data_IF_299745725524
#
_entry.id   IF_299745725524
#
_cell.length_a   1.000
_cell.length_b   1.000
_cell.length_c   1.000
_cell.angle_alpha   90.00
_cell.angle_beta   90.00
_cell.angle_gamma   90.00
#
_symmetry.space_group_name_H-M   'P 1'
#
loop_
_entity.id
_entity.type
_entity.pdbx_description
1 polymer ?
#
# COMPACT_ATOMS: atom_id res chain seq x y z
N UNK A 1 17.38 -9.93 -18.80
CA UNK A 1 16.05 -9.39 -19.14
C UNK A 1 14.78 -9.37 -17.57
N UNK A 2 14.87 -8.97 -16.86
CA UNK A 2 13.37 -8.38 -15.80
C UNK A 2 13.43 -8.22 -14.93
N UNK A 3 14.29 -7.29 -14.33
CA UNK A 3 13.90 -5.45 -13.22
C UNK A 3 13.17 -4.50 -13.76
N UNK A 4 11.53 -5.02 -14.27
CA UNK A 4 10.82 -4.12 -14.05
C UNK A 4 10.22 -3.73 -12.99
N UNK A 5 10.67 -2.56 -12.64
CA UNK A 5 9.90 -1.85 -11.59
C UNK A 5 8.66 -1.69 -12.07
N UNK A 6 7.65 -2.26 -11.22
CA UNK A 6 6.20 -2.29 -11.63
C UNK A 6 4.90 -2.19 -10.36
N UNK A 7 4.11 -1.34 -10.39
CA UNK A 7 3.08 -2.12 -9.73
C UNK A 7 2.43 -3.33 -9.20
N UNK A 8 2.62 -3.85 -10.73
CA UNK A 8 2.19 -5.23 -10.95
C UNK A 8 2.63 -6.19 -9.93
N UNK A 9 3.78 -6.07 -9.63
CA UNK A 9 4.69 -6.81 -8.69
C UNK A 9 4.11 -7.00 -7.37
N UNK A 10 3.43 -6.04 -6.98
CA UNK A 10 2.16 -6.38 -5.49
C UNK A 10 1.17 -5.89 -5.62
N UNK A 11 0.48 -5.14 -7.25
CA UNK A 11 -1.27 -4.98 -7.27
C UNK A 11 -1.80 -6.33 -6.74
N UNK A 12 -1.48 -7.24 -7.35
CA UNK A 12 -1.93 -9.04 -7.52
C UNK A 12 -2.47 -8.93 -5.89
N UNK A 13 -1.58 -9.23 -4.97
CA UNK A 13 -1.51 -9.58 -3.58
C UNK A 13 -2.61 -8.60 -2.69
N UNK A 14 -2.78 -7.14 -3.02
CA UNK A 14 -3.05 -5.98 -2.75
C UNK A 14 -4.77 -6.20 -3.24
N UNK A 15 -4.79 -6.44 -4.76
CA UNK A 15 -6.61 -6.59 -5.01
C UNK A 15 -6.92 -7.62 -3.95
N UNK A 16 -6.26 -8.60 -4.07
CA UNK A 16 -6.80 -10.32 -3.54
C UNK A 16 -6.99 -9.91 -1.93
N UNK A 17 -6.21 -9.16 -1.07
CA UNK A 17 -6.40 -8.30 0.13
C UNK A 17 -7.69 -7.73 0.18
N UNK A 18 -8.26 -6.63 -0.95
CA UNK A 18 -9.26 -5.78 -1.21
C UNK A 18 -10.14 -6.99 -1.01
N UNK A 19 -10.51 -7.71 -1.93
CA UNK A 19 -11.53 -8.42 -1.94
C UNK A 19 -12.11 -9.15 -0.81
N UNK A 20 -10.71 -9.78 0.27
CA UNK A 20 -11.37 -10.66 1.39
C UNK A 20 -11.85 -9.09 2.35
N UNK A 21 -11.43 -7.71 2.35
CA UNK A 21 -11.80 -7.01 3.51
C UNK A 21 -13.39 -6.49 3.03
N UNK A 22 -13.35 -6.26 1.52
CA UNK A 22 -14.83 -5.70 1.05
C UNK A 22 -15.62 -7.09 1.21
N UNK A 23 -15.19 -8.39 0.93
CA UNK A 23 -15.63 -9.65 1.48
C UNK A 23 -16.48 -9.58 2.73
N UNK A 24 -14.97 -9.29 3.84
CA UNK A 24 -15.82 -9.37 4.97
C UNK A 24 -16.84 -8.03 5.30
N UNK A 25 -16.80 -6.50 5.04
CA UNK A 25 -17.46 -5.95 5.35
C UNK A 25 -19.11 -5.95 5.10
N UNK A 26 -19.06 -6.92 3.44
CA UNK A 26 -20.23 -7.04 3.38
C UNK A 26 -21.03 -8.39 3.73
N UNK A 27 -20.16 -9.72 4.89
CA UNK A 27 -20.79 -10.63 5.55
C UNK A 27 -21.09 -10.00 7.05
N UNK A 28 -20.24 -9.02 7.22
CA UNK A 28 -20.72 -7.66 8.50
C UNK A 28 -22.07 -7.78 8.45
N UNK A 29 -22.29 -6.92 7.09
CA UNK A 29 -23.41 -6.50 7.16
C UNK A 29 -24.73 -7.66 6.99
N UNK A 30 -24.47 -8.15 6.38
CA UNK A 30 -25.78 -9.18 6.58
C UNK A 30 -25.60 -10.24 8.04
N UNK A 31 -24.70 -10.15 8.71
CA UNK A 31 -24.44 -10.09 10.29
C UNK A 31 -24.42 -11.66 10.46
N UNK A 32 -23.03 -12.03 9.41
CA UNK A 32 -22.82 -13.39 9.54
C UNK A 32 -21.15 -13.66 10.01
N UNK A 33 -21.36 -14.45 10.92
CA UNK A 33 -20.22 -14.07 11.71
C UNK A 33 -18.83 -15.04 11.28
N UNK A 34 -19.10 -15.77 9.86
CA UNK A 34 -17.66 -15.76 9.02
C UNK A 34 -16.86 -14.34 8.27
N UNK A 35 -17.63 -13.35 8.60
CA UNK A 35 -17.17 -11.71 8.70
C UNK A 35 -15.53 -12.00 9.26
N UNK A 36 -15.46 -12.45 10.48
CA UNK A 36 -14.32 -12.19 11.18
C UNK A 36 -13.23 -13.19 10.83
N UNK A 37 -13.43 -14.45 10.07
CA UNK A 37 -12.08 -15.29 9.01
C UNK A 37 -11.89 -14.37 7.89
N UNK A 38 -12.12 -13.32 7.17
CA UNK A 38 -12.06 -13.14 6.47
C UNK A 38 -10.95 -11.31 6.41
N UNK A 39 -11.05 -11.13 7.47
CA UNK A 39 -10.01 -10.05 7.89
C UNK A 39 -8.80 -10.62 7.98
N UNK A 40 -7.87 -11.81 8.58
CA UNK A 40 -7.03 -12.10 8.37
C UNK A 40 -6.23 -12.81 7.38
N UNK A 41 -6.87 -13.46 6.62
CA UNK A 41 -6.46 -13.33 5.06
C UNK A 41 -6.38 -11.98 4.59
N UNK A 42 -7.34 -11.00 4.77
CA UNK A 42 -7.16 -9.57 3.78
C UNK A 42 -5.84 -8.88 4.41
N UNK A 43 -5.52 -9.01 5.61
CA UNK A 43 -3.81 -8.75 6.29
C UNK A 43 -2.74 -9.70 6.17
N UNK A 44 -3.27 -10.88 5.54
CA UNK A 44 -2.12 -11.62 4.86
C UNK A 44 -1.53 -11.28 3.57
N UNK A 45 -2.76 -11.04 2.63
CA UNK A 45 -2.51 -10.86 1.12
C UNK A 45 -1.58 -9.03 1.09
N UNK A 46 -2.00 -8.14 2.28
CA UNK A 46 -1.50 -7.03 2.46
C UNK A 46 -0.31 -7.02 2.59
N UNK A 47 0.34 -7.90 3.84
CA UNK A 47 2.21 -7.89 4.43
C UNK A 47 2.83 -8.69 2.77
N UNK A 48 1.78 -9.49 2.59
CA UNK A 48 2.47 -9.84 0.99
C UNK A 48 2.55 -8.72 -0.14
N UNK A 49 1.63 -8.28 -0.18
CA UNK A 49 1.65 -6.79 -1.28
C UNK A 49 3.02 -6.08 -0.74
N UNK A 50 2.64 -5.63 0.33
CA UNK A 50 3.89 -4.76 1.12
C UNK A 50 5.32 -5.13 1.19
N UNK A 51 5.60 -6.81 1.73
CA UNK A 51 6.45 -6.99 1.11
C UNK A 51 7.16 -6.88 -0.43
N UNK A 52 6.11 -7.31 -1.34
CA UNK A 52 6.45 -6.98 -2.86
C UNK A 52 7.15 -5.95 -3.15
N UNK A 53 6.30 -5.07 -2.57
CA UNK A 53 6.71 -3.26 -2.81
C UNK A 53 8.01 -2.92 -2.11
N UNK A 54 8.22 -3.87 -0.81
CA UNK A 54 9.71 -2.97 -0.28
C UNK A 54 10.62 -3.91 -1.16
N UNK A 55 10.66 -5.14 -2.00
CA UNK A 55 11.43 -5.74 -2.80
C UNK A 55 11.56 -5.06 -4.13
N UNK A 56 10.38 -4.64 -4.62
CA UNK A 56 10.86 -3.92 -6.03
C UNK A 56 11.48 -2.65 -5.31
N UNK A 57 10.72 -2.13 -4.15
CA UNK A 57 11.88 -0.50 -4.36
C UNK A 57 12.98 -0.74 -3.72
N UNK A 58 13.35 -1.69 -3.36
CA UNK A 58 15.31 -1.87 -3.46
C UNK A 58 16.09 -2.45 -4.67
N UNK A 59 14.99 -3.09 -5.69
CA UNK A 59 15.52 -2.66 -7.10
C UNK A 59 15.71 -1.69 -7.50
N UNK A 60 14.03 -1.02 -7.49
CA UNK A 60 14.25 0.52 -8.00
C UNK A 60 15.40 1.66 -7.08
N UNK A 61 15.97 1.07 -6.26
CA UNK A 61 16.76 2.01 -5.77
C UNK A 61 18.32 1.99 -6.25
N UNK A 62 18.58 0.42 -6.67
CA UNK A 62 19.91 0.02 -7.35
C UNK A 62 19.88 0.98 -8.86
N UNK A 63 18.65 1.38 -9.09
CA UNK A 63 18.42 1.38 -10.53
C UNK A 63 18.41 3.44 -10.60
N UNK A 64 18.58 3.84 -9.83
CA UNK A 64 18.43 5.74 -9.79
C UNK A 64 19.46 6.13 -10.48
N UNK A 65 20.94 5.97 -10.38
CA UNK A 65 21.80 6.30 -11.14
C UNK A 65 21.66 6.13 -12.91
N UNK A 66 20.45 5.64 -13.29
CA UNK A 66 20.45 5.13 -14.99
C UNK A 66 19.15 6.35 -15.18
N UNK A 67 19.91 7.46 -15.84
CA UNK A 67 19.14 8.43 -16.71
C UNK A 67 17.88 8.12 -17.39
N UNK A 68 18.00 7.12 -17.91
CA UNK A 68 17.15 6.46 -18.90
C UNK A 68 15.63 6.26 -18.12
N UNK A 69 16.02 5.62 -17.27
CA UNK A 69 14.80 4.68 -16.07
C UNK A 69 14.20 6.11 -15.24
N UNK A 70 14.43 6.94 -15.02
CA UNK A 70 14.32 7.93 -14.06
C UNK A 70 12.73 7.96 -14.01
N UNK A 71 12.39 8.10 -15.00
CA UNK A 71 10.91 8.64 -15.49
C UNK A 71 9.80 7.19 -14.94
N UNK A 72 10.04 6.14 -15.03
CA UNK A 72 9.88 4.74 -14.46
C UNK A 72 10.06 4.65 -13.02
N UNK A 73 10.73 5.25 -12.80
CA UNK A 73 10.95 5.24 -11.27
C UNK A 73 9.93 5.86 -10.45
N UNK A 74 9.91 7.40 -11.31
CA UNK A 74 9.07 8.16 -10.69
C UNK A 74 7.55 8.04 -10.60
N UNK A 75 6.79 7.26 -11.47
CA UNK A 75 5.72 7.10 -11.87
C UNK A 75 5.54 5.74 -11.01
N UNK A 76 6.09 4.66 -10.72
CA UNK A 76 6.55 3.83 -10.08
C UNK A 76 6.01 4.42 -8.52
N UNK A 77 6.60 4.93 -7.92
CA UNK A 77 6.63 5.66 -6.33
C UNK A 77 5.35 6.99 -6.41
N UNK A 78 4.95 7.55 -7.74
CA UNK A 78 4.00 8.11 -7.89
C UNK A 78 2.61 7.22 -7.71
N UNK A 79 2.83 6.44 -8.38
CA UNK A 79 1.72 5.44 -8.45
C UNK A 79 1.73 4.80 -6.64
N UNK A 80 2.30 3.89 -6.50
CA UNK A 80 2.35 3.23 -5.09
C UNK A 80 1.78 4.51 -3.72
N UNK A 81 2.54 5.48 -3.95
CA UNK A 81 1.96 6.03 -3.18
C UNK A 81 0.23 6.55 -2.91
N UNK A 82 -0.51 6.54 -4.07
CA UNK A 82 -1.56 6.90 -4.60
C UNK A 82 -2.39 6.26 -4.23
N UNK A 83 -1.58 4.64 -4.40
CA UNK A 83 -2.85 3.04 -3.95
C UNK A 83 -2.45 3.08 -2.66
N UNK A 84 -1.55 3.01 -1.94
CA UNK A 84 -1.21 2.89 -0.53
C UNK A 84 -2.01 3.51 0.61
N UNK A 85 -2.03 5.01 -0.07
CA UNK A 85 -2.69 5.98 0.42
C UNK A 85 -3.94 6.23 0.25
N UNK A 86 -4.82 5.65 -0.32
CA UNK A 86 -6.33 5.34 -0.36
C UNK A 86 -6.75 4.21 0.10
N UNK A 87 -5.88 3.01 0.58
CA UNK A 87 -6.16 1.98 0.96
C UNK A 87 -5.78 2.31 2.85
N UNK A 88 -4.72 3.03 2.77
CA UNK A 88 -4.86 3.85 4.38
C UNK A 88 -5.94 4.18 4.60
N UNK A 89 -6.54 5.22 3.96
CA UNK A 89 -7.74 5.77 4.46
C UNK A 89 -8.65 5.12 4.68
N UNK A 90 -9.28 3.96 3.57
CA UNK A 90 -10.55 3.16 3.31
C UNK A 90 -10.01 2.79 4.83
N UNK A 91 -8.76 1.87 5.42
CA UNK A 91 -8.85 1.13 6.60
C UNK A 91 -9.02 1.58 7.55
N UNK A 92 -8.40 3.09 7.60
CA UNK A 92 -8.49 4.34 8.67
C UNK A 92 -10.19 4.76 9.46
N UNK A 93 -10.63 4.92 8.05
CA UNK A 93 -12.14 4.99 8.35
C UNK A 93 -12.95 4.13 8.54
N UNK A 94 -12.56 2.85 7.95
CA UNK A 94 -13.36 1.24 8.17
C UNK A 94 -13.19 1.57 10.34
N UNK A 95 -11.63 1.59 10.56
CA UNK A 95 -11.77 1.29 11.85
C UNK A 95 -12.07 2.14 12.95
N UNK A 96 -12.33 3.38 12.77
CA UNK A 96 -13.18 4.65 13.24
C UNK A 96 -14.54 4.52 13.00
N UNK A 97 -15.37 4.08 11.98
CA UNK A 97 -16.68 3.86 12.26
C UNK A 97 -17.10 2.64 12.56
N UNK A 98 -16.57 1.72 12.90
CA UNK A 98 -16.66 0.46 13.72
C UNK A 98 -16.54 0.92 14.82
N UNK A 99 -15.89 1.63 15.92
CA UNK A 99 -15.49 1.98 17.03
C UNK A 99 -16.90 1.99 17.49
N UNK A 100 -17.60 2.76 17.53
CA UNK A 100 -19.30 2.55 17.92
C UNK A 100 -20.06 1.55 18.29
N UNK A 101 -19.96 0.26 17.64
CA UNK A 101 -19.41 -1.28 17.39
C UNK A 101 -19.32 -2.08 17.96
N UNK A 102 -18.40 -1.75 18.71
CA UNK A 102 -17.47 -2.54 19.66
C UNK A 102 -17.90 -4.09 20.52
N UNK A 103 -18.88 -3.53 20.43
CA UNK A 103 -19.56 -4.92 21.11
C UNK A 103 -20.46 -5.56 20.04
N UNK A 104 -20.72 -5.18 19.28
CA UNK A 104 -21.14 -6.26 18.00
C UNK A 104 -19.98 -6.46 16.87
N UNK A 105 -19.46 -6.94 17.61
CA UNK A 105 -18.17 -7.31 16.37
C UNK A 105 -17.19 -5.96 16.09
N UNK A 106 -17.47 -5.08 16.24
CA UNK A 106 -16.88 -3.96 16.10
C UNK A 106 -15.09 -4.09 16.41
N UNK A 107 -15.32 -4.96 17.44
CA UNK A 107 -13.51 -4.85 18.19
C UNK A 107 -12.48 -5.74 16.71
N UNK A 108 -13.45 -6.89 16.00
CA UNK A 108 -12.58 -7.33 14.70
C UNK A 108 -11.66 -6.29 13.97
N UNK A 109 -12.97 -5.50 13.47
CA UNK A 109 -12.40 -4.17 12.59
C UNK A 109 -11.67 -3.66 13.02
N UNK A 110 -11.33 -3.05 14.72
CA UNK A 110 -10.19 -2.03 15.08
C UNK A 110 -8.97 -2.91 14.86
N UNK A 111 -8.75 -4.53 15.44
CA UNK A 111 -7.89 -5.32 15.72
C UNK A 111 -7.43 -5.66 14.19
N UNK A 112 -7.87 -5.36 13.30
CA UNK A 112 -7.32 -6.01 11.98
C UNK A 112 -7.04 -4.63 11.03
N UNK A 113 -8.13 -3.71 11.03
CA UNK A 113 -7.55 -2.46 9.70
C UNK A 113 -6.81 -1.79 10.45
N UNK A 114 -6.84 -1.24 11.58
CA UNK A 114 -5.86 -0.62 12.33
C UNK A 114 -4.35 -0.35 11.80
N UNK A 115 -3.73 -1.96 12.51
CA UNK A 115 -2.44 -2.59 12.07
C UNK A 115 -2.67 -2.49 10.64
N UNK A 116 -3.41 -3.15 9.95
CA UNK A 116 -3.15 -2.91 7.68
C UNK A 116 -3.04 -1.33 7.51
N UNK A 117 -3.91 -0.31 8.22
CA UNK A 117 -3.60 0.89 8.15
C UNK A 117 -2.11 1.40 8.39
N UNK A 118 -1.69 0.77 9.75
CA UNK A 118 -0.40 1.22 9.71
C UNK A 118 0.67 1.07 8.67
N UNK A 119 0.39 -0.47 8.76
CA UNK A 119 1.36 -1.20 7.39
C UNK A 119 1.79 -0.48 6.27
N UNK A 120 -0.07 -0.10 5.70
CA UNK A 120 0.18 0.84 4.85
C UNK A 120 1.01 2.27 4.49
N UNK A 121 1.10 2.86 5.93
CA UNK A 121 2.00 3.81 6.18
C UNK A 121 3.75 3.53 5.07
N UNK A 122 4.09 2.40 5.43
CA UNK A 122 5.44 2.18 5.35
C UNK A 122 5.59 2.49 3.60
N UNK A 123 5.23 1.62 2.70
CA UNK A 123 4.61 2.01 1.33
C UNK A 123 4.43 3.80 1.11
N UNK A 124 3.49 4.24 1.66
CA UNK A 124 3.19 5.57 1.62
C UNK A 124 4.64 6.76 1.61
N UNK A 125 5.26 6.16 2.96
CA UNK A 125 6.09 7.22 3.21
C UNK A 125 7.39 7.03 2.73
N UNK A 126 7.44 5.69 2.53
CA UNK A 126 9.01 5.06 1.48
C UNK A 126 8.80 6.06 0.14
N UNK A 127 7.39 5.72 -0.59
CA UNK A 127 6.87 6.29 -2.15
C UNK A 127 7.13 7.77 -1.90
N UNK A 128 6.42 8.67 -0.98
CA UNK A 128 6.64 10.37 -0.77
C UNK A 128 8.82 10.36 -0.63
N UNK A 129 9.14 9.53 0.34
CA UNK A 129 10.93 10.03 0.17
C UNK A 129 11.58 9.83 -1.11
N UNK A 130 11.13 8.33 -2.23
CA UNK A 130 11.42 8.10 -3.27
C UNK A 130 11.53 9.14 -4.35
N UNK A 131 10.07 9.99 -4.26
CA UNK A 131 9.57 10.87 -5.04
C UNK A 131 10.54 12.29 -4.45
N UNK A 132 10.47 12.66 -3.66
CA UNK A 132 11.10 13.65 -3.02
C UNK A 132 13.01 13.37 -3.60
N UNK A 133 13.77 12.41 -3.39
CA UNK A 133 14.79 12.18 -3.72
C UNK A 133 14.65 12.33 -5.12
N UNK A 134 14.17 11.85 -6.09
CA UNK A 134 14.22 12.08 -7.90
C UNK A 134 14.18 13.30 -8.04
N UNK A 135 13.06 14.48 -7.64
CA UNK A 135 13.03 15.41 -7.52
C UNK A 135 14.16 16.43 -7.29
N UNK A 136 14.90 16.10 -5.92
CA UNK A 136 16.05 16.86 -5.72
C UNK A 136 17.31 16.98 -6.60
N UNK A 137 17.44 15.53 -7.24
CA UNK A 137 18.34 15.11 -8.56
C UNK A 137 18.31 15.72 -9.56
N UNK A 138 16.58 16.02 -9.79
CA UNK A 138 16.02 16.75 -11.07
C UNK A 138 16.99 18.28 -10.85
N UNK A 139 16.71 18.65 -9.30
CA UNK A 139 16.83 19.98 -9.45
C UNK A 139 18.67 20.16 -9.47
N UNK A 140 19.14 19.25 -9.19
CA UNK A 140 20.68 19.44 -9.16
C UNK A 140 21.45 18.99 -10.01
N UNK A 141 21.21 18.18 -11.24
CA UNK A 141 21.44 18.15 -12.61
C UNK A 141 21.39 19.29 -13.57
N UNK A 142 20.01 19.99 -13.41
CA UNK A 142 19.46 21.70 -14.02
C UNK A 142 21.12 22.48 -13.45
N UNK A 143 21.00 22.41 -12.07
CA UNK A 143 22.06 23.62 -11.48
C UNK A 143 23.77 23.41 -12.36
N UNK A 144 24.19 22.30 -12.57
CA UNK A 144 25.55 22.08 -13.05
C UNK A 144 25.04 21.75 -14.41
N UNK A 145 24.47 21.96 -15.19
CA UNK A 145 24.54 22.17 -16.46
C UNK A 145 24.60 23.70 -17.18
N UNK A 146 24.76 24.96 -16.12
CA UNK A 146 24.96 26.03 -16.18
C UNK A 146 26.11 26.50 -16.15
#
# INVERSE_FOLDING_TARGET
>A
MNNKISIFNYCFPLGVSEVFFLSSFYLSILDVSLFALALPFSALFLLISVYLFLRTNKAAKALLDQEERRREIHAFYHQSFGIFAIIFAALLFASLAYIPLMENGGHFYLLYCLPMALCCLIPVVTSYKGMKQNKLEIDRNATTKI
#
